data_IF_023639564696
#
_entry.id   IF_023639564696
#
_cell.length_a   1.000
_cell.length_b   1.000
_cell.length_c   1.000
_cell.angle_alpha   90.00
_cell.angle_beta   90.00
_cell.angle_gamma   90.00
#
_symmetry.space_group_name_H-M   'P 1'
#
loop_
_entity.id
_entity.type
_entity.pdbx_description
1 polymer ?
#
# COMPACT_ATOMS: atom_id res chain seq x y z
N UNK A 1 -21.54 6.88 -13.77
CA UNK A 1 -20.93 8.13 -13.82
C UNK A 1 -19.89 7.90 -13.92
N UNK A 2 -18.76 7.50 -12.75
CA UNK A 2 -17.51 7.26 -13.08
C UNK A 2 -16.71 6.86 -13.96
N UNK A 3 -17.16 5.57 -14.64
CA UNK A 3 -16.75 5.29 -15.87
C UNK A 3 -16.73 6.38 -17.25
N UNK A 4 -17.52 7.18 -16.83
CA UNK A 4 -17.38 8.83 -18.34
C UNK A 4 -16.62 9.70 -18.19
N UNK A 5 -16.34 9.85 -16.67
CA UNK A 5 -15.80 10.45 -15.86
C UNK A 5 -13.74 9.85 -16.05
N UNK A 6 -13.75 8.55 -15.87
CA UNK A 6 -12.59 8.30 -16.19
C UNK A 6 -12.10 7.93 -17.73
N UNK A 7 -12.89 7.82 -18.68
CA UNK A 7 -12.86 7.64 -19.72
C UNK A 7 -12.06 8.95 -20.69
N UNK A 8 -13.24 10.18 -20.07
CA UNK A 8 -12.34 11.32 -20.60
C UNK A 8 -10.70 11.63 -19.49
N UNK A 9 -10.71 11.23 -18.23
CA UNK A 9 -9.62 11.78 -17.71
C UNK A 9 -7.98 11.11 -18.15
N UNK A 10 -8.68 9.43 -18.77
CA UNK A 10 -7.46 8.40 -19.39
C UNK A 10 -6.95 9.35 -20.82
N UNK A 11 -7.89 10.79 -21.37
CA UNK A 11 -6.78 10.99 -22.62
C UNK A 11 -5.60 12.13 -21.99
N UNK A 12 -5.48 12.15 -20.85
CA UNK A 12 -3.97 13.09 -20.40
C UNK A 12 -3.02 11.91 -19.48
N UNK A 13 -1.92 12.85 -19.47
CA UNK A 13 -0.80 11.57 -18.88
C UNK A 13 -1.45 11.17 -17.49
N UNK A 14 -1.19 9.72 -16.86
CA UNK A 14 -1.45 9.28 -15.80
C UNK A 14 -0.85 9.95 -14.15
N UNK A 15 -0.05 10.85 -14.25
CA UNK A 15 0.94 11.41 -13.20
C UNK A 15 0.21 12.63 -13.22
N UNK A 16 -0.11 13.23 -14.24
CA UNK A 16 -0.91 14.63 -14.14
C UNK A 16 -2.51 14.45 -13.41
N UNK A 17 -3.26 13.71 -13.89
CA UNK A 17 -4.77 13.28 -13.61
C UNK A 17 -4.45 13.04 -12.17
N UNK A 18 -3.26 12.27 -11.83
CA UNK A 18 -3.29 12.07 -10.14
C UNK A 18 -3.11 13.15 -9.38
N UNK A 19 -2.08 13.92 -9.85
CA UNK A 19 -2.14 15.48 -8.84
C UNK A 19 -3.38 16.52 -9.34
N UNK A 20 -3.80 16.25 -10.23
CA UNK A 20 -5.15 17.07 -10.71
C UNK A 20 -6.22 16.91 -10.03
N UNK A 21 -6.78 15.03 -10.25
CA UNK A 21 -8.04 15.13 -9.13
C UNK A 21 -7.79 14.73 -7.76
N UNK A 22 -6.58 14.51 -6.93
CA UNK A 22 -6.29 14.66 -5.53
C UNK A 22 -6.09 16.21 -5.23
N UNK A 23 -5.60 16.89 -5.99
CA UNK A 23 -6.09 18.60 -5.95
C UNK A 23 -7.53 18.98 -5.87
N UNK A 24 -8.35 18.39 -6.90
CA UNK A 24 -10.10 18.82 -7.03
C UNK A 24 -10.50 18.18 -5.49
N UNK A 25 -10.07 17.28 -5.20
CA UNK A 25 -10.69 16.30 -3.99
C UNK A 25 -9.91 17.08 -2.51
N UNK A 26 -9.07 17.73 -2.34
CA UNK A 26 -8.65 18.58 -1.42
C UNK A 26 -9.26 19.51 -1.18
N UNK A 27 -9.68 20.27 -2.19
CA UNK A 27 -10.17 21.28 -2.33
C UNK A 27 -11.72 21.18 -1.82
N UNK A 28 -12.58 20.14 -2.46
CA UNK A 28 -13.71 19.93 -1.92
C UNK A 28 -13.82 19.13 -0.89
N UNK A 29 -12.88 18.71 0.18
CA UNK A 29 -12.86 18.30 1.31
C UNK A 29 -12.34 19.14 2.49
N UNK A 30 -12.06 20.78 1.65
CA UNK A 30 -11.80 21.68 2.52
C UNK A 30 -12.72 22.25 3.67
N UNK A 31 -14.02 22.02 2.82
CA UNK A 31 -15.47 22.53 3.39
C UNK A 31 -16.46 21.26 4.07
N UNK A 32 -16.17 21.36 5.36
CA UNK A 32 -16.99 20.59 6.16
C UNK A 32 -18.02 19.93 5.83
N UNK A 33 -18.88 20.38 5.29
CA UNK A 33 -20.09 19.71 4.85
C UNK A 33 -19.96 19.18 2.76
N UNK A 34 -18.98 19.41 2.65
CA UNK A 34 -18.64 18.90 1.48
C UNK A 34 -17.84 17.69 1.41
N UNK A 35 -17.16 17.68 2.62
CA UNK A 35 -16.50 16.04 2.68
C UNK A 35 -17.58 15.55 3.47
N UNK A 36 -18.67 15.98 5.02
CA UNK A 36 -19.73 15.05 5.29
C UNK A 36 -20.16 13.89 4.12
N UNK A 37 -20.66 14.96 3.02
CA UNK A 37 -21.08 14.81 1.86
C UNK A 37 -20.81 13.58 1.16
N UNK A 38 -19.11 13.94 0.62
CA UNK A 38 -18.57 12.65 -0.25
C UNK A 38 -18.33 11.55 1.26
N UNK A 39 -18.21 11.34 2.17
CA UNK A 39 -17.95 10.59 3.30
C UNK A 39 -19.49 9.43 3.38
N UNK A 40 -20.47 10.32 3.55
CA UNK A 40 -21.68 9.43 2.93
C UNK A 40 -22.10 8.82 1.67
N UNK A 41 -21.45 9.25 0.78
CA UNK A 41 -22.14 8.64 -0.53
C UNK A 41 -21.07 7.56 -0.67
N UNK A 42 -19.72 7.52 0.07
CA UNK A 42 -18.68 6.74 -0.55
C UNK A 42 -17.94 5.87 0.25
N UNK A 43 -18.22 5.86 1.85
CA UNK A 43 -17.66 5.38 2.98
C UNK A 43 -18.76 3.91 3.37
N UNK A 44 -18.34 2.94 3.60
CA UNK A 44 -18.89 1.72 3.95
C UNK A 44 -20.36 2.38 4.94
N UNK A 45 -21.42 1.57 5.37
CA UNK A 45 -22.29 2.07 5.98
C UNK A 45 -21.97 0.94 7.24
N UNK A 46 -22.32 1.07 8.69
CA UNK A 46 -22.60 0.61 9.75
C UNK A 46 -23.02 -0.46 9.74
N UNK A 47 -23.81 -1.34 8.49
CA UNK A 47 -23.99 -2.66 8.24
C UNK A 47 -23.45 -3.33 7.05
N UNK A 48 -22.11 -2.72 6.95
CA UNK A 48 -21.26 -3.26 5.62
C UNK A 48 -19.40 -2.72 6.29
N UNK A 49 -19.78 -2.50 7.41
CA UNK A 49 -18.23 -2.72 8.02
C UNK A 49 -17.94 -3.60 8.70
N UNK A 50 -17.03 -4.55 8.22
CA UNK A 50 -16.24 -5.26 8.59
C UNK A 50 -15.10 -5.24 9.82
N UNK A 51 -15.24 -4.98 10.74
CA UNK A 51 -14.39 -4.50 12.06
C UNK A 51 -13.22 -5.79 12.15
N UNK A 52 -12.14 -5.32 12.08
CA UNK A 52 -11.15 -6.14 12.52
C UNK A 52 -10.42 -5.90 13.80
N UNK A 53 -9.55 -6.79 14.11
CA UNK A 53 -8.75 -6.20 15.26
C UNK A 53 -7.53 -6.89 14.57
N UNK A 54 -5.91 -6.54 14.31
CA UNK A 54 -5.01 -6.97 13.96
C UNK A 54 -3.83 -6.39 14.39
N UNK A 55 -2.93 -6.82 15.15
CA UNK A 55 -1.70 -6.21 15.90
C UNK A 55 -1.96 -5.16 16.69
N UNK A 56 -3.30 -5.51 17.48
CA UNK A 56 -4.15 -4.44 18.18
C UNK A 56 -4.33 -3.21 18.14
N UNK A 57 -4.29 -3.27 16.38
CA UNK A 57 -4.94 -2.34 15.83
C UNK A 57 -6.69 -2.31 15.53
N UNK A 58 -7.32 -1.83 15.68
CA UNK A 58 -8.52 -1.51 15.46
C UNK A 58 -8.75 -1.26 13.91
N UNK A 59 -9.30 -2.05 12.80
CA UNK A 59 -9.76 -1.58 11.69
C UNK A 59 -11.12 -1.16 11.47
N UNK A 60 -11.69 -0.23 10.51
CA UNK A 60 -13.19 -0.36 10.67
C UNK A 60 -13.52 -0.98 9.81
N UNK A 61 -13.03 -0.92 8.72
CA UNK A 61 -13.10 -2.47 7.51
C UNK A 61 -11.74 -2.81 7.29
N UNK A 62 -11.50 -3.78 6.78
CA UNK A 62 -10.38 -4.48 6.13
C UNK A 62 -10.08 -3.77 4.56
N UNK A 63 -10.00 -2.97 4.25
CA UNK A 63 -9.59 -2.78 2.74
C UNK A 63 -9.00 -1.04 2.98
N UNK A 64 -7.72 -1.17 2.56
CA UNK A 64 -6.78 -0.33 2.60
C UNK A 64 -6.12 0.22 1.27
N UNK A 65 -5.73 1.08 1.34
CA UNK A 65 -5.36 1.78 -0.18
C UNK A 65 -3.24 1.36 0.13
N UNK A 66 -2.73 0.53 -0.79
CA UNK A 66 -1.43 0.40 -0.85
C UNK A 66 -0.37 1.75 -1.05
N UNK A 67 0.53 1.35 -0.75
CA UNK A 67 1.85 2.61 -0.84
C UNK A 67 1.81 2.86 -1.94
N UNK A 68 2.37 4.23 -2.09
CA UNK A 68 2.62 4.29 -3.52
C UNK A 68 1.57 5.72 -4.46
N UNK A 69 0.51 5.73 -3.95
CA UNK A 69 -0.53 6.45 -4.14
C UNK A 69 -0.48 7.97 -3.39
N UNK A 70 -0.28 7.93 -1.99
CA UNK A 70 0.07 9.32 -1.23
C UNK A 70 1.34 9.32 -0.48
N UNK A 71 2.42 8.88 -1.35
CA UNK A 71 3.25 9.04 -1.50
C UNK A 71 4.33 9.73 0.11
N UNK A 72 3.55 10.61 0.39
CA UNK A 72 3.93 11.99 0.90
C UNK A 72 2.92 12.59 1.99
N UNK A 73 1.88 11.79 2.41
CA UNK A 73 1.23 11.82 3.58
C UNK A 73 0.14 13.16 3.46
N UNK A 74 0.18 13.46 1.76
CA UNK A 74 -0.77 14.76 1.20
C UNK A 74 -2.25 14.84 1.71
N UNK A 75 -3.00 13.12 1.36
CA UNK A 75 -4.43 13.36 1.07
C UNK A 75 -4.73 12.36 1.85
N UNK A 76 -4.47 12.40 3.63
CA UNK A 76 -4.83 11.39 4.43
C UNK A 76 -6.71 11.68 4.74
N UNK A 77 -7.15 13.23 4.70
CA UNK A 77 -8.39 13.50 4.75
C UNK A 77 -9.04 12.98 3.85
N UNK A 78 -8.80 13.67 2.69
CA UNK A 78 -9.50 12.83 1.70
C UNK A 78 -9.33 11.84 1.33
N UNK A 79 -8.58 10.63 1.64
CA UNK A 79 -8.61 8.93 1.51
C UNK A 79 -9.67 8.63 2.30
N UNK A 80 -9.40 9.13 3.43
CA UNK A 80 -10.08 8.70 5.32
C UNK A 80 -11.17 8.63 4.67
N UNK A 81 -11.94 10.14 3.91
CA UNK A 81 -13.07 10.26 3.78
C UNK A 81 -14.06 9.76 1.98
N UNK A 82 -13.09 8.70 1.63
CA UNK A 82 -13.56 7.87 1.13
C UNK A 82 -13.73 6.42 1.59
N UNK A 83 -13.89 6.14 2.93
CA UNK A 83 -14.29 5.46 3.64
C UNK A 83 -12.85 4.16 3.19
N UNK A 84 -11.79 4.50 3.34
CA UNK A 84 -10.40 3.25 3.35
C UNK A 84 -10.15 3.03 4.99
N UNK A 85 -10.21 2.24 4.92
CA UNK A 85 -9.95 1.43 6.29
C UNK A 85 -8.87 1.79 7.15
N UNK A 86 -7.82 1.28 5.92
CA UNK A 86 -6.18 2.25 6.64
C UNK A 86 -5.49 2.56 5.30
N UNK A 87 -4.74 3.30 5.41
CA UNK A 87 -3.69 3.71 4.19
C UNK A 87 -2.31 3.26 4.48
N UNK A 88 -1.29 3.07 3.61
CA UNK A 88 -0.17 3.01 3.31
C UNK A 88 0.96 4.07 2.60
N UNK A 89 1.28 5.17 3.43
CA UNK A 89 1.84 6.21 2.88
C UNK A 89 2.94 5.54 2.61
N UNK A 90 3.83 6.61 2.00
CA UNK A 90 5.39 6.46 1.59
C UNK A 90 5.10 4.93 0.05
N UNK A 91 6.67 4.81 -0.45
CA UNK A 91 7.64 4.46 -0.12
C UNK A 91 8.69 5.57 0.39
N UNK A 92 8.86 6.09 1.47
CA UNK A 92 9.17 6.78 2.35
C UNK A 92 10.92 6.80 2.14
N UNK A 93 12.16 7.33 1.82
CA UNK A 93 13.41 7.51 2.43
C UNK A 93 14.07 9.03 2.95
N UNK A 94 15.39 8.31 3.28
CA UNK A 94 15.09 9.56 4.45
C UNK A 94 15.73 10.97 3.90
N UNK A 95 16.17 11.08 2.29
CA UNK A 95 16.28 12.40 2.10
C UNK A 95 15.22 12.35 0.53
N UNK A 96 15.12 13.59 0.62
CA UNK A 96 13.99 13.15 -0.61
C UNK A 96 14.82 13.46 -2.04
N UNK A 97 14.04 12.53 -2.96
CA UNK A 97 14.27 12.35 -4.51
C UNK A 97 13.41 12.24 -5.60
N UNK A 98 13.87 13.01 -6.44
CA UNK A 98 12.70 13.09 -7.50
C UNK A 98 11.88 11.72 -7.99
N UNK A 99 13.05 10.65 -7.77
CA UNK A 99 12.75 9.42 -8.61
C UNK A 99 13.12 9.30 -10.18
N UNK A 100 12.21 8.23 -11.10
CA UNK A 100 12.98 8.25 -12.10
C UNK A 100 12.31 9.24 -13.30
N UNK A 101 13.03 9.29 -14.73
CA UNK A 101 12.22 10.45 -15.56
C UNK A 101 11.31 10.08 -15.75
N UNK A 102 10.51 10.86 -16.31
CA UNK A 102 9.24 11.07 -16.99
C UNK A 102 9.17 10.62 -18.28
N UNK A 103 8.00 10.16 -19.18
CA UNK A 103 7.08 9.71 -18.60
C UNK A 103 7.07 8.31 -18.02
N UNK A 104 6.95 8.22 -16.65
CA UNK A 104 7.33 6.57 -15.73
C UNK A 104 5.66 6.43 -14.95
N UNK A 105 4.79 6.60 -15.57
CA UNK A 105 3.45 6.01 -15.45
C UNK A 105 2.02 5.98 -16.62
N UNK A 106 2.33 4.89 -16.95
CA UNK A 106 1.28 4.08 -18.09
C UNK A 106 0.47 3.39 -17.46
N UNK A 107 -0.61 3.55 -18.39
CA UNK A 107 -2.54 2.96 -18.51
C UNK A 107 -2.22 2.03 -19.65
N UNK A 108 -2.92 0.94 -19.42
CA UNK A 108 -3.05 -0.76 -20.38
C UNK A 108 -4.15 -0.86 -19.90
N UNK A 109 -5.24 0.08 -20.59
CA UNK A 109 -6.57 0.06 -20.54
C UNK A 109 -7.06 -1.35 -20.74
N UNK A 110 -6.86 -1.78 -21.62
CA UNK A 110 -7.59 -3.22 -22.68
C UNK A 110 -7.01 -4.53 -21.03
N UNK A 111 -6.12 -4.39 -20.75
CA UNK A 111 -5.40 -5.39 -19.38
C UNK A 111 -6.04 -4.82 -17.66
N UNK A 112 -6.75 -3.88 -18.00
CA UNK A 112 -7.28 -3.00 -16.33
C UNK A 112 -5.90 -2.76 -16.17
N UNK A 113 -4.70 -2.70 -16.33
CA UNK A 113 -3.29 -2.97 -15.74
C UNK A 113 -2.57 -1.27 -16.02
N UNK A 114 -1.77 -0.79 -15.08
CA UNK A 114 -0.65 0.06 -14.84
C UNK A 114 0.73 -0.67 -15.17
N UNK A 115 1.59 0.41 -15.84
CA UNK A 115 3.43 -0.06 -15.40
C UNK A 115 3.77 1.41 -15.07
N UNK A 116 4.57 1.00 -13.72
CA UNK A 116 5.08 1.91 -13.25
C UNK A 116 6.51 2.28 -13.13
N UNK A 117 7.70 3.22 -13.43
CA UNK A 117 8.79 3.50 -12.92
C UNK A 117 9.08 4.41 -12.45
N UNK A 118 8.34 4.49 -10.98
CA UNK A 118 8.56 6.29 -10.77
C UNK A 118 9.49 5.92 -9.42
N UNK A 119 10.54 4.97 -8.92
CA UNK A 119 11.61 4.95 -8.37
C UNK A 119 11.78 5.80 -7.28
N UNK A 120 10.59 5.64 -6.26
CA UNK A 120 10.72 5.82 -4.83
C UNK A 120 11.07 7.89 -4.88
N UNK A 121 9.94 8.43 -5.76
CA UNK A 121 9.92 9.74 -5.60
C UNK A 121 8.83 10.26 -4.10
N UNK A 122 9.82 11.02 -3.75
CA UNK A 122 9.07 11.31 -2.20
C UNK A 122 9.80 13.08 -1.77
N UNK A 123 8.96 13.17 -1.07
CA UNK A 123 9.90 14.99 -0.36
C UNK A 123 10.84 14.67 0.82
N UNK A 124 10.92 13.17 1.64
CA UNK A 124 12.03 12.79 2.27
C UNK A 124 11.18 12.70 3.74
N UNK A 125 11.23 11.77 4.68
CA UNK A 125 11.50 11.60 6.21
C UNK A 125 10.76 12.89 6.75
N UNK A 126 11.21 13.87 6.85
CA UNK A 126 11.19 14.68 7.78
C UNK A 126 10.22 15.67 7.24
N UNK A 127 10.09 16.19 6.32
CA UNK A 127 8.78 17.05 5.29
C UNK A 127 7.30 16.38 6.07
N UNK A 128 7.90 14.74 5.45
CA UNK A 128 6.71 13.75 5.61
C UNK A 128 6.00 13.37 7.47
N UNK A 129 7.31 13.42 8.00
CA UNK A 129 6.92 13.45 9.70
C UNK A 129 6.02 14.60 10.04
N UNK A 130 6.30 15.48 9.82
CA UNK A 130 5.92 16.96 9.85
C UNK A 130 4.29 17.16 9.69
N UNK A 131 3.93 16.59 8.49
CA UNK A 131 2.83 16.49 7.47
C UNK A 131 1.63 15.42 8.43
N UNK A 132 2.30 14.70 9.09
CA UNK A 132 1.71 13.25 9.67
C UNK A 132 1.29 14.45 11.44
N UNK A 133 2.53 14.88 12.04
CA UNK A 133 2.39 16.12 13.37
C UNK A 133 1.27 16.78 13.01
N UNK A 134 1.17 17.18 12.00
CA UNK A 134 0.06 18.42 11.57
C UNK A 134 -1.29 17.74 11.27
N UNK A 135 -1.43 16.11 10.57
CA UNK A 135 -2.16 15.47 11.04
C UNK A 135 -3.24 14.92 11.69
N UNK A 136 -2.23 14.57 12.81
CA UNK A 136 -2.95 14.45 14.16
C UNK A 136 -3.00 15.25 15.15
N UNK A 137 -2.39 16.39 14.89
CA UNK A 137 -2.76 17.73 15.60
C UNK A 137 -4.05 18.02 15.03
N UNK A 138 -4.74 17.87 13.95
CA UNK A 138 -6.14 18.01 13.68
C UNK A 138 -7.20 17.10 13.84
N UNK A 139 -6.52 15.69 14.02
CA UNK A 139 -7.35 14.27 14.77
C UNK A 139 -7.87 14.53 16.03
N UNK A 140 -6.80 15.11 16.65
CA UNK A 140 -6.66 15.23 18.23
C UNK A 140 -7.33 16.34 18.59
N UNK A 141 -7.80 17.78 18.03
CA UNK A 141 -8.56 18.78 17.97
C UNK A 141 -9.98 18.42 17.99
N UNK A 142 -10.31 17.71 17.23
CA UNK A 142 -11.70 17.12 16.76
C UNK A 142 -12.01 16.49 17.42
N UNK A 143 -12.64 16.89 18.73
CA UNK A 143 -13.56 15.91 19.68
C UNK A 143 -13.99 14.15 18.79
N UNK A 144 -13.58 12.92 19.17
CA UNK A 144 -14.28 11.81 19.20
C UNK A 144 -15.34 11.67 19.46
N UNK A 145 -16.50 11.75 18.38
CA UNK A 145 -17.66 11.40 18.35
C UNK A 145 -17.36 9.94 18.79
N UNK A 146 -18.48 9.25 19.67
CA UNK A 146 -18.28 8.29 20.52
C UNK A 146 -18.06 6.43 19.38
N UNK A 147 -17.95 6.62 17.94
CA UNK A 147 -17.83 5.74 17.17
C UNK A 147 -17.25 6.40 15.51
N UNK A 148 -16.43 7.44 16.17
CA UNK A 148 -15.12 7.61 15.27
C UNK A 148 -13.73 7.20 15.90
N UNK A 149 -13.76 5.65 14.67
CA UNK A 149 -12.48 5.08 14.60
C UNK A 149 -11.64 6.00 13.76
N UNK A 150 -10.24 5.98 14.33
CA UNK A 150 -8.83 6.84 13.87
C UNK A 150 -8.88 5.77 12.72
N UNK A 151 -8.59 7.06 12.00
CA UNK A 151 -7.66 6.27 10.45
C UNK A 151 -6.70 5.47 10.83
N UNK A 152 -6.41 3.90 10.17
CA UNK A 152 -5.12 3.84 10.84
C UNK A 152 -4.10 4.17 9.29
N UNK A 153 -3.04 3.86 9.70
CA UNK A 153 -1.91 4.69 9.07
C UNK A 153 -0.12 3.61 8.78
N UNK A 154 -0.23 3.06 7.83
CA UNK A 154 1.15 2.58 8.09
C UNK A 154 2.40 3.20 6.99
N UNK A 155 3.14 3.40 7.58
CA UNK A 155 4.55 3.70 7.11
C UNK A 155 5.47 2.91 6.50
N UNK A 156 5.47 2.93 4.84
CA UNK A 156 6.63 2.41 3.79
C UNK A 156 7.58 3.10 3.52
N UNK A 157 8.42 2.17 3.68
CA UNK A 157 9.72 3.01 4.25
C UNK A 157 10.55 2.25 3.40
N UNK A 158 11.80 2.51 2.28
CA UNK A 158 12.76 2.80 2.23
C UNK A 158 14.00 2.97 2.12
N UNK A 159 15.02 2.37 1.13
CA UNK A 159 16.32 3.22 1.15
C UNK A 159 16.58 4.13 0.00
N UNK A 160 17.13 5.10 -0.11
CA UNK A 160 17.40 6.05 -1.36
C UNK A 160 18.13 5.29 -2.10
N UNK A 161 18.14 5.74 -3.69
CA UNK A 161 18.79 5.18 -4.38
C UNK A 161 20.42 5.87 -4.64
N UNK A 162 20.49 6.58 -3.73
CA UNK A 162 22.03 6.94 -3.37
C UNK A 162 23.09 5.97 -2.67
N UNK A 163 22.39 5.13 -1.41
CA UNK A 163 22.43 4.47 -0.78
C UNK A 163 22.93 2.95 -1.29
N UNK A 164 24.21 2.38 -1.00
CA UNK A 164 24.21 1.03 -1.46
C UNK A 164 23.96 0.25 -0.28
N UNK A 165 23.51 -1.08 -1.18
CA UNK A 165 22.41 -2.30 -0.27
C UNK A 165 23.31 -2.57 0.88
N UNK A 166 24.83 -2.42 1.33
CA UNK A 166 25.15 -2.81 2.51
C UNK A 166 24.80 -1.83 3.39
N UNK A 167 24.13 -0.33 3.09
CA UNK A 167 24.12 0.59 4.55
C UNK A 167 22.92 0.96 3.98
N UNK A 168 21.67 -0.13 3.47
CA UNK A 168 20.40 0.22 3.37
C UNK A 168 19.92 -0.06 4.61
N UNK A 169 19.93 -0.43 5.77
CA UNK A 169 19.85 -0.71 7.26
C UNK A 169 19.56 0.75 7.60
N UNK A 170 20.76 1.31 7.10
CA UNK A 170 20.30 3.15 8.37
C UNK A 170 19.45 3.77 7.67
N UNK A 171 19.48 3.89 6.39
CA UNK A 171 18.08 4.64 5.51
C UNK A 171 16.70 3.68 6.38
N UNK A 172 16.77 2.49 6.81
CA UNK A 172 15.35 2.06 7.03
C UNK A 172 15.26 2.37 8.75
N UNK A 173 16.34 2.79 9.47
CA UNK A 173 16.37 2.89 10.46
C UNK A 173 15.90 4.55 11.16
N UNK A 174 16.23 5.30 9.98
CA UNK A 174 16.49 6.94 10.01
C UNK A 174 14.47 6.79 9.74
N UNK A 175 14.10 6.30 8.66
CA UNK A 175 12.63 6.57 8.59
C UNK A 175 12.36 5.82 9.96
N UNK A 176 12.11 4.60 10.19
CA UNK A 176 11.74 4.34 11.41
C UNK A 176 11.50 5.35 12.70
N UNK A 177 12.42 5.66 12.63
CA UNK A 177 13.01 6.92 13.78
C UNK A 177 12.32 7.86 13.94
N UNK A 178 11.99 8.75 13.10
CA UNK A 178 11.61 9.77 12.35
C UNK A 178 10.14 9.54 12.26
N UNK A 179 9.19 8.36 11.93
CA UNK A 179 7.72 8.05 11.62
C UNK A 179 7.19 7.43 12.69
N UNK A 180 7.65 6.96 13.84
CA UNK A 180 7.59 5.78 14.81
C UNK A 180 6.15 6.53 15.63
N UNK A 181 6.25 7.61 15.65
CA UNK A 181 5.18 8.55 16.47
C UNK A 181 4.24 8.75 15.57
N UNK A 182 4.39 8.45 14.38
CA UNK A 182 2.82 9.13 13.47
C UNK A 182 2.33 8.25 12.75
N UNK A 183 3.36 7.29 12.88
CA UNK A 183 2.39 5.66 12.11
C UNK A 183 2.03 4.49 12.89
N UNK A 184 0.88 3.60 12.36
CA UNK A 184 0.45 2.48 13.37
C UNK A 184 1.21 1.30 13.18
N UNK A 185 1.77 1.61 11.89
CA UNK A 185 2.77 0.20 11.86
C UNK A 185 3.33 0.14 10.36
N UNK A 186 4.76 -0.05 10.28
CA UNK A 186 5.71 0.18 9.77
C UNK A 186 5.77 -1.30 8.21
N UNK A 187 6.35 -0.33 7.37
CA UNK A 187 6.42 -1.71 5.87
C UNK A 187 7.75 -1.30 5.20
N UNK A 188 8.72 -2.69 5.44
CA UNK A 188 9.66 -2.58 5.49
C UNK A 188 10.08 -2.94 3.49
N UNK A 189 10.16 -2.35 2.82
CA UNK A 189 9.84 -2.28 1.18
C UNK A 189 11.68 -2.17 0.86
N UNK A 190 11.66 -3.41 0.31
CA UNK A 190 12.77 -4.16 -0.11
C UNK A 190 12.03 -5.18 -1.75
N UNK A 191 11.14 -4.85 -2.07
CA UNK A 191 10.65 -5.69 -3.18
C UNK A 191 10.16 -4.37 -4.47
N UNK A 192 10.31 -3.02 -4.58
CA UNK A 192 10.31 -2.69 -5.76
C UNK A 192 11.29 -2.64 -7.43
N UNK A 193 10.62 -2.85 -8.14
CA UNK A 193 11.44 -2.85 -9.50
C UNK A 193 12.60 -1.65 -9.86
N UNK A 194 12.04 -0.51 -9.66
CA UNK A 194 12.07 0.75 -10.51
C UNK A 194 13.63 1.67 -9.23
N UNK A 195 14.09 0.22 -8.79
CA UNK A 195 15.27 0.85 -7.90
C UNK A 195 16.33 -0.25 -8.20
N UNK A 196 17.68 0.15 -9.16
CA UNK A 196 18.38 -0.27 -9.09
C UNK A 196 19.18 -1.52 -7.87
N UNK A 197 19.05 -2.48 -8.32
CA UNK A 197 19.84 -3.30 -6.69
C UNK A 197 18.98 -3.78 -5.66
N UNK A 198 17.97 -2.92 -5.48
CA UNK A 198 16.78 -3.02 -4.53
C UNK A 198 16.19 -4.65 -4.09
N UNK A 199 16.00 -5.19 -4.76
CA UNK A 199 15.75 -6.60 -4.67
C UNK A 199 16.31 -7.51 -4.01
N UNK A 200 17.80 -7.46 -4.39
CA UNK A 200 19.33 -7.94 -4.00
C UNK A 200 18.58 -8.37 -2.30
N UNK A 201 18.18 -6.94 -2.09
CA UNK A 201 18.01 -7.13 -0.25
C UNK A 201 17.09 -8.10 0.00
N UNK A 202 16.23 -8.61 -0.61
CA UNK A 202 15.37 -9.91 0.00
C UNK A 202 16.29 -11.30 -0.11
N UNK A 203 17.72 -11.10 -0.46
CA UNK A 203 18.48 -12.48 0.11
C UNK A 203 18.26 -12.12 1.51
N UNK A 204 18.21 -13.53 1.90
CA UNK A 204 17.78 -14.07 3.89
C UNK A 204 18.97 -13.26 4.90
N UNK A 205 20.19 -13.05 4.65
CA UNK A 205 21.18 -12.58 5.43
C UNK A 205 20.53 -11.19 5.35
N UNK A 206 20.71 -10.16 3.89
CA UNK A 206 20.46 -8.55 4.25
C UNK A 206 18.63 -8.51 4.49
N UNK A 207 17.71 -9.16 4.51
CA UNK A 207 16.62 -9.24 5.49
C UNK A 207 16.71 -9.26 6.81
N UNK A 208 17.42 -10.43 7.26
CA UNK A 208 18.06 -10.57 8.86
C UNK A 208 18.23 -9.31 8.85
N UNK A 209 19.20 -8.62 8.30
CA UNK A 209 20.15 -7.88 8.98
C UNK A 209 19.23 -6.44 9.06
N UNK A 210 18.50 -6.21 7.61
CA UNK A 210 17.92 -4.85 8.13
C UNK A 210 16.21 -5.36 9.20
N UNK A 211 15.34 -6.29 8.97
CA UNK A 211 14.19 -6.46 10.26
C UNK A 211 14.75 -6.35 11.67
N UNK A 212 16.19 -7.54 12.31
CA UNK A 212 16.24 -7.40 13.71
C UNK A 212 17.03 -6.39 13.91
N UNK A 213 17.29 -5.43 12.95
CA UNK A 213 17.92 -3.94 13.23
C UNK A 213 16.87 -3.48 13.64
N UNK A 214 15.63 -3.18 12.88
CA UNK A 214 14.12 -2.59 13.30
C UNK A 214 13.85 -3.12 14.69
N UNK A 215 13.61 -4.83 14.40
CA UNK A 215 13.02 -5.03 16.20
C UNK A 215 13.88 -4.49 17.51
N UNK A 216 15.40 -4.52 16.89
CA UNK A 216 15.64 -3.88 17.91
C UNK A 216 15.31 -2.62 19.00
N UNK A 217 15.84 -1.82 17.56
CA UNK A 217 14.87 -0.36 18.08
C UNK A 217 13.68 -0.17 18.26
N UNK A 218 12.90 -1.38 17.75
CA UNK A 218 11.36 -1.05 18.22
C UNK A 218 11.16 -1.52 19.85
N UNK A 219 11.73 -2.50 20.24
CA UNK A 219 11.79 -3.27 21.48
C UNK A 219 12.11 -2.22 22.68
N UNK A 220 12.61 -1.57 22.15
CA UNK A 220 13.55 -0.05 22.97
C UNK A 220 12.41 0.99 23.27
N UNK A 221 11.25 1.13 22.38
CA UNK A 221 10.19 2.10 22.27
C UNK A 221 9.19 2.27 23.55
N UNK A 222 8.49 2.63 23.91
CA UNK A 222 7.15 2.82 24.78
C UNK A 222 6.42 2.24 24.20
N UNK A 223 6.05 2.19 23.06
CA UNK A 223 5.33 1.30 22.39
C UNK A 223 6.03 0.99 20.85
N UNK A 224 5.98 -0.39 21.19
CA UNK A 224 6.26 -1.04 20.00
C UNK A 224 5.34 -1.51 19.49
N UNK A 225 5.90 -1.16 17.62
CA UNK A 225 4.73 -1.15 16.61
C UNK A 225 4.99 -2.26 15.37
N UNK A 226 3.89 -2.93 15.20
CA UNK A 226 4.05 -4.12 13.76
C UNK A 226 5.18 -3.36 12.98
N UNK A 227 5.61 -4.49 12.61
CA UNK A 227 6.60 -4.33 11.39
C UNK A 227 6.81 -5.30 10.26
N UNK A 228 6.31 -5.03 8.71
CA UNK A 228 5.65 -5.91 8.12
C UNK A 228 6.73 -5.61 7.27
N UNK A 229 7.06 -7.21 6.19
CA UNK A 229 7.99 -7.21 5.07
C UNK A 229 6.84 -7.22 4.16
N UNK A 230 7.17 -6.16 2.84
CA UNK A 230 6.96 -6.03 1.53
C UNK A 230 7.70 -6.86 0.57
N UNK A 231 6.63 -7.85 0.01
CA UNK A 231 8.13 -8.82 -1.04
C UNK A 231 7.18 -8.62 -2.65
N UNK A 232 7.92 -9.19 -3.46
CA UNK A 232 8.07 -9.00 -4.50
C UNK A 232 7.14 -10.50 -5.31
N UNK A 233 6.34 -10.29 -6.16
CA UNK A 233 5.39 -11.33 -6.77
C UNK A 233 6.45 -12.34 -7.81
N UNK A 234 7.52 -11.68 -8.07
CA UNK A 234 8.53 -12.35 -8.81
C UNK A 234 9.51 -13.84 -8.04
N UNK A 235 9.47 -13.41 -7.31
CA UNK A 235 10.57 -14.70 -5.66
C UNK A 235 9.89 -16.13 -6.36
N UNK A 236 10.81 -16.44 -6.74
CA UNK A 236 10.83 -18.19 -6.80
C UNK A 236 10.68 -19.09 -4.90
N UNK A 237 10.16 -20.33 -5.43
CA UNK A 237 9.77 -21.01 -4.43
C UNK A 237 10.64 -20.98 -3.54
N UNK A 238 12.13 -21.03 -3.71
CA UNK A 238 13.11 -21.18 -2.91
C UNK A 238 13.24 -19.84 -1.70
N UNK A 239 13.03 -18.87 -2.53
CA UNK A 239 13.27 -17.63 -2.62
C UNK A 239 12.26 -16.75 -1.32
N UNK A 240 11.05 -17.57 -1.44
CA UNK A 240 9.57 -17.96 -1.27
C UNK A 240 9.58 -17.99 0.42
N UNK A 241 10.10 -19.46 0.44
CA UNK A 241 10.72 -20.07 1.62
C UNK A 241 11.88 -19.76 2.52
N UNK A 242 12.60 -18.98 2.30
CA UNK A 242 13.60 -18.32 2.37
C UNK A 242 12.95 -17.11 3.11
N UNK A 243 12.25 -16.41 2.83
CA UNK A 243 11.25 -15.06 3.44
C UNK A 243 10.71 -16.17 4.51
N UNK A 244 9.70 -16.67 4.67
CA UNK A 244 8.89 -17.37 5.36
C UNK A 244 9.50 -18.16 6.43
N UNK A 245 10.46 -18.60 6.42
CA UNK A 245 11.70 -19.45 7.10
C UNK A 245 11.80 -17.79 8.16
N UNK A 246 12.74 -17.00 7.64
CA UNK A 246 13.23 -16.13 8.35
C UNK A 246 12.05 -15.08 9.35
N UNK A 247 10.54 -15.04 8.08
CA UNK A 247 9.75 -14.02 9.43
C UNK A 247 9.20 -15.06 9.97
N UNK A 248 9.14 -16.59 10.47
CA UNK A 248 8.83 -17.05 11.40
C UNK A 248 10.19 -17.60 12.41
N UNK A 249 11.08 -17.35 12.32
CA UNK A 249 12.42 -17.32 12.86
C UNK A 249 12.51 -15.91 13.87
N UNK A 250 11.93 -15.05 13.18
CA UNK A 250 12.46 -13.65 14.06
C UNK A 250 11.04 -12.97 14.47
N UNK A 251 10.18 -13.79 14.19
CA UNK A 251 8.51 -13.74 15.16
C UNK A 251 8.48 -12.09 14.10
N UNK A 252 8.20 -12.53 12.49
CA UNK A 252 8.24 -11.04 12.48
C UNK A 252 6.36 -10.91 12.32
N UNK A 253 5.85 -9.43 12.26
CA UNK A 253 4.66 -9.06 12.87
C UNK A 253 3.73 -9.21 11.58
N UNK A 254 4.13 -9.24 10.13
CA UNK A 254 3.41 -9.96 8.92
C UNK A 254 4.09 -10.00 7.86
N UNK A 255 3.13 -10.06 6.61
CA UNK A 255 4.08 -9.79 5.29
C UNK A 255 2.80 -9.14 4.49
N UNK A 256 3.56 -8.46 3.59
CA UNK A 256 2.47 -7.58 2.52
C UNK A 256 2.56 -8.30 0.88
N UNK A 257 1.68 -8.88 0.49
CA UNK A 257 2.26 -9.97 -0.32
C UNK A 257 1.34 -9.11 -1.50
N UNK A 258 1.17 -8.65 -2.69
CA UNK A 258 2.87 -8.19 -3.59
C UNK A 258 2.95 -6.93 -3.70
N UNK A 259 4.16 -6.73 -3.85
CA UNK A 259 4.30 -5.54 -4.71
C UNK A 259 4.35 -5.87 -6.51
N UNK A 260 4.35 -4.77 -7.38
CA UNK A 260 4.15 -5.09 -8.47
C UNK A 260 5.31 -6.17 -9.14
N UNK A 261 4.62 -6.78 -10.32
CA UNK A 261 5.59 -7.84 -11.44
C UNK A 261 6.25 -7.37 -12.26
N UNK A 262 7.52 -8.00 -12.97
CA UNK A 262 8.36 -7.42 -13.97
C UNK A 262 7.72 -8.58 -15.24
N UNK A 263 6.74 -9.20 -14.67
CA UNK A 263 6.32 -10.33 -15.87
C UNK A 263 5.26 -9.43 -16.55
N UNK A 264 5.49 -9.68 -17.99
CA UNK A 264 4.43 -9.09 -19.21
C UNK A 264 3.62 -10.32 -19.71
N UNK A 265 3.86 -10.98 -19.40
CA UNK A 265 3.25 -12.62 -19.78
C UNK A 265 1.25 -12.44 -19.64
N UNK A 266 0.73 -12.85 -21.17
CA UNK A 266 -0.91 -12.25 -21.26
C UNK A 266 -1.98 -11.10 -21.60
N UNK A 267 -0.38 -10.18 -21.74
CA UNK A 267 -1.06 -8.59 -21.90
C UNK A 267 -1.78 -8.96 -23.33
N UNK A 268 -2.93 -8.46 -23.41
CA UNK A 268 -3.18 -8.05 -25.01
C UNK A 268 -2.50 -6.65 -25.78
N UNK A 269 -1.75 -6.34 -24.83
CA UNK A 269 -1.01 -4.57 -25.57
C UNK A 269 0.48 -5.22 -25.86
N UNK A 270 0.14 -4.50 -27.20
CA UNK A 270 1.31 -4.69 -27.75
C UNK A 270 2.73 -3.97 -27.64
N UNK A 271 3.64 -4.18 -26.72
CA UNK A 271 4.65 -4.11 -25.72
C UNK A 271 5.92 -3.84 -26.99
N UNK A 272 5.62 -3.49 -28.43
CA UNK A 272 6.93 -3.32 -29.08
C UNK A 272 7.31 -2.19 -29.51
N UNK A 273 6.67 -1.25 -28.52
CA UNK A 273 7.13 0.04 -28.21
C UNK A 273 7.46 0.08 -27.05
N UNK A 274 9.03 0.52 -27.54
CA UNK A 274 9.84 0.04 -26.82
C UNK A 274 10.22 0.87 -25.60
N UNK A 275 9.14 1.37 -24.68
CA UNK A 275 9.51 2.37 -24.11
C UNK A 275 8.82 1.42 -22.41
N UNK A 276 7.76 0.44 -22.67
CA UNK A 276 6.53 -0.24 -21.84
C UNK A 276 7.95 -1.26 -21.32
N UNK A 277 9.17 -1.73 -21.14
CA UNK A 277 9.45 -2.93 -20.88
C UNK A 277 9.99 -2.70 -19.56
N UNK A 278 10.53 -1.73 -19.26
CA UNK A 278 10.84 -1.12 -17.68
C UNK A 278 9.75 -1.44 -16.71
N UNK A 279 9.81 -1.45 -15.97
CA UNK A 279 8.91 -1.09 -14.63
C UNK A 279 8.16 -2.22 -13.82
N UNK A 280 7.43 -1.22 -13.12
CA UNK A 280 6.26 -2.68 -12.39
C UNK A 280 4.97 -3.02 -13.08
N UNK A 281 4.49 -3.95 -13.09
CA UNK A 281 3.11 -4.03 -13.78
C UNK A 281 2.59 -4.34 -12.63
N UNK A 282 1.49 -3.71 -12.40
CA UNK A 282 -0.22 -4.14 -12.02
C UNK A 282 -1.26 -3.67 -12.12
N UNK A 283 -2.17 -4.65 -11.73
CA UNK A 283 -3.74 -4.52 -12.00
C UNK A 283 -3.94 -6.14 -12.00
N UNK A 284 -4.62 -6.27 -12.88
CA UNK A 284 -5.33 -7.08 -13.29
C UNK A 284 -4.37 -8.51 -13.80
N UNK A 285 -3.53 -8.34 -14.03
CA UNK A 285 -2.78 -9.63 -14.43
C UNK A 285 -1.79 -10.08 -13.39
N UNK A 286 -1.78 -9.00 -12.78
CA UNK A 286 -1.04 -10.11 -11.06
C UNK A 286 -1.86 -10.03 -9.98
N UNK A 287 -3.69 -10.44 -10.32
CA UNK A 287 -4.31 -11.06 -9.38
C UNK A 287 -3.80 -12.04 -9.07
N UNK A 288 -4.06 -13.35 -9.91
CA UNK A 288 -3.85 -14.34 -10.11
C UNK A 288 -2.61 -15.26 -9.13
N UNK A 289 -1.23 -14.64 -9.95
CA UNK A 289 -0.43 -14.97 -8.97
C UNK A 289 0.09 -14.31 -7.32
N UNK A 290 -0.80 -13.15 -7.29
CA UNK A 290 -0.61 -12.61 -5.62
C UNK A 290 -1.53 -12.96 -4.78
N UNK A 291 -2.26 -13.80 -5.63
CA UNK A 291 -3.30 -15.14 -4.48
C UNK A 291 -2.78 -16.09 -4.11
N UNK A 292 -2.32 -16.62 -5.67
CA UNK A 292 -1.12 -18.06 -4.90
C UNK A 292 -0.39 -17.87 -4.11
N UNK A 293 0.32 -16.58 -3.94
CA UNK A 293 1.84 -16.07 -3.06
C UNK A 293 1.19 -16.42 -2.33
N UNK A 294 -0.20 -15.38 -1.53
CA UNK A 294 -0.59 -15.78 -0.39
C UNK A 294 -1.22 -16.36 0.03
N UNK A 295 -1.74 -17.43 -0.52
CA UNK A 295 -2.16 -18.49 -0.26
C UNK A 295 -1.22 -19.90 -0.16
N UNK A 296 0.04 -19.89 -0.23
CA UNK A 296 1.15 -19.98 0.04
C UNK A 296 1.95 -19.98 0.93
N UNK A 297 1.76 -18.41 1.53
CA UNK A 297 2.64 -18.08 2.49
C UNK A 297 1.38 -18.48 3.92
N UNK A 298 0.14 -18.73 3.91
CA UNK A 298 -0.93 -19.22 4.13
C UNK A 298 -0.56 -20.44 4.88
N UNK A 299 -0.99 -21.17 3.82
CA UNK A 299 -0.39 -22.60 3.99
C UNK A 299 0.90 -23.07 5.04
N UNK A 300 2.07 -22.63 4.36
CA UNK A 300 3.26 -23.04 5.19
C UNK A 300 3.68 -22.01 6.57
N UNK A 301 2.86 -20.95 6.96
CA UNK A 301 2.63 -20.68 8.41
C UNK A 301 1.88 -21.28 9.27
N UNK A 302 0.84 -22.05 8.18
CA UNK A 302 0.28 -22.26 9.01
C UNK A 302 -1.55 -21.27 9.65
N UNK A 303 -0.78 -19.68 9.10
CA UNK A 303 -1.83 -18.43 9.74
C UNK A 303 -1.06 -18.16 10.50
N UNK A 304 -0.10 -18.57 11.44
CA UNK A 304 0.70 -18.03 12.15
C UNK A 304 1.47 -16.53 11.63
N UNK A 305 1.25 -16.36 10.36
CA UNK A 305 1.74 -14.68 10.06
C UNK A 305 0.05 -13.90 9.46
N UNK A 306 0.25 -13.05 9.85
CA UNK A 306 -0.78 -12.16 9.02
C UNK A 306 -0.35 -11.24 7.76
N UNK A 307 -1.34 -11.62 6.77
CA UNK A 307 -1.04 -11.24 5.00
C UNK A 307 -1.88 -9.81 5.06
N UNK A 308 -1.52 -8.87 4.76
CA UNK A 308 -2.26 -7.67 4.02
C UNK A 308 -1.85 -8.37 2.10
N UNK A 309 -3.00 -8.63 1.55
CA UNK A 309 -2.80 -9.02 0.76
C UNK A 309 -3.02 -7.73 -0.68
N UNK A 310 -2.31 -7.63 -1.27
CA UNK A 310 -2.17 -6.65 -2.83
C UNK A 310 -1.76 -7.36 -4.10
N UNK A 311 -2.55 -6.61 -5.08
CA UNK A 311 -2.90 -6.87 -6.49
C UNK A 311 -3.90 -7.75 -7.33
N UNK A 312 -4.16 -6.77 -8.15
CA UNK A 312 -5.65 -7.13 -9.05
C UNK A 312 -6.77 -7.09 -8.25
N UNK A 313 -7.18 -6.61 -7.41
CA UNK A 313 -8.50 -6.21 -6.62
C UNK A 313 -9.27 -5.39 -6.67
N UNK A 314 -10.29 -5.72 -7.45
CA UNK A 314 -11.80 -4.79 -8.64
C UNK A 314 -12.56 -4.69 -7.76
N UNK A 315 -13.12 -5.69 -7.21
CA UNK A 315 -14.07 -6.35 -6.79
C UNK A 315 -14.22 -6.85 -5.55
N UNK A 316 -15.70 -6.73 -4.77
CA UNK A 316 -15.63 -7.77 -3.67
C UNK A 316 -15.20 -9.16 -3.77
N UNK A 317 -15.59 -9.64 -4.96
CA UNK A 317 -15.07 -11.18 -5.61
C UNK A 317 -13.37 -10.93 -5.22
N UNK A 318 -12.84 -10.58 -5.83
CA UNK A 318 -11.75 -10.16 -5.88
C UNK A 318 -10.67 -10.44 -4.63
N UNK A 319 -11.62 -9.78 -3.71
CA UNK A 319 -11.14 -9.41 -2.01
C UNK A 319 -11.51 -10.77 -1.79
N UNK A 320 -12.31 -11.50 -1.92
CA UNK A 320 -13.01 -12.40 -1.09
C UNK A 320 -11.76 -13.68 -1.63
N UNK A 321 -11.66 -13.64 -2.79
CA UNK A 321 -10.68 -14.08 -3.02
C UNK A 321 -9.00 -14.15 -2.20
N UNK A 322 -8.63 -13.57 -1.92
CA UNK A 322 -7.74 -13.39 -1.18
C UNK A 322 -8.17 -13.42 0.55
N UNK A 323 -9.05 -13.47 0.80
CA UNK A 323 -9.91 -13.52 2.07
C UNK A 323 -9.07 -15.13 2.18
N UNK A 324 -10.06 -15.72 1.25
CA UNK A 324 -10.50 -17.48 1.18
C UNK A 324 -8.78 -17.87 1.05
N UNK A 325 -7.79 -17.19 0.41
CA UNK A 325 -6.47 -17.59 0.23
C UNK A 325 -5.98 -17.29 1.54
N UNK A 326 -6.20 -16.96 2.79
CA UNK A 326 -5.69 -16.54 3.79
C UNK A 326 -5.43 -15.25 3.83
N UNK A 327 -5.53 -14.19 4.05
CA UNK A 327 -5.33 -12.85 3.66
C UNK A 327 -6.22 -12.65 5.14
N UNK A 328 -5.26 -11.39 5.90
CA UNK A 328 -6.30 -10.97 7.06
C UNK A 328 -6.72 -9.19 6.60
N UNK A 329 -6.03 -8.81 5.71
CA UNK A 329 -6.16 -7.32 4.98
C UNK A 329 -6.16 -7.47 3.56
N UNK A 330 -6.92 -6.47 2.87
CA UNK A 330 -6.52 -5.98 1.48
C UNK A 330 -6.18 -4.95 0.92
N UNK A 331 -5.65 -4.77 0.02
CA UNK A 331 -4.46 -3.21 0.11
C UNK A 331 -5.70 -3.10 -1.88
N UNK A 332 -6.16 -2.03 -2.10
CA UNK A 332 -6.81 -1.89 -3.03
C UNK A 332 -5.67 -0.86 -3.81
N UNK A 333 -5.20 -0.36 -5.55
CA UNK A 333 -4.90 0.22 -5.66
C UNK A 333 -4.75 0.82 -7.33
N UNK A 334 -4.24 -0.17 -8.46
CA UNK A 334 -5.16 -0.33 -9.42
C UNK A 334 -6.53 -0.44 -9.88
N UNK A 335 -6.97 -1.38 -9.40
CA UNK A 335 -8.31 -1.28 -8.94
C UNK A 335 -9.23 0.04 -8.72
N UNK A 336 -8.52 0.88 -7.34
CA UNK A 336 -9.14 2.11 -7.28
C UNK A 336 -8.90 3.14 -8.52
N UNK A 337 -8.25 3.09 -9.54
CA UNK A 337 -8.02 4.22 -10.47
C UNK A 337 -8.96 3.91 -11.63
N UNK A 338 -9.30 1.94 -11.58
CA UNK A 338 -10.07 2.01 -12.73
C UNK A 338 -11.95 1.62 -12.38
N UNK A 339 -12.45 1.59 -10.59
CA UNK A 339 -13.45 0.99 -10.32
C UNK A 339 -13.76 2.27 -9.74
N UNK A 340 -12.93 3.36 -9.16
CA UNK A 340 -13.33 4.82 -9.25
C UNK A 340 -13.20 4.90 -7.04
N UNK A 341 -14.04 6.07 -7.02
CA UNK A 341 -13.85 6.43 -5.41
C UNK A 341 -15.31 5.24 -4.05
N UNK A 342 -15.88 5.04 -4.98
CA UNK A 342 -17.07 3.58 -4.45
C UNK A 342 -16.15 2.43 -4.47
N UNK A 343 -15.39 2.10 -4.43
CA UNK A 343 -14.46 0.76 -4.45
C UNK A 343 -14.80 0.14 -3.13
N UNK A 344 -13.97 0.88 -2.19
CA UNK A 344 -14.54 0.18 -1.02
C UNK A 344 -15.61 0.06 -0.76
N UNK A 345 -16.76 1.19 -0.79
CA UNK A 345 -18.04 0.64 -0.56
C UNK A 345 -18.48 -0.23 -1.13
N UNK A 346 -18.31 -1.05 -2.26
CA UNK A 346 -18.55 -2.05 -3.07
C UNK A 346 -17.75 -3.48 -2.59
N UNK A 347 -16.78 -3.17 -2.15
CA UNK A 347 -15.96 -4.28 -1.66
C UNK A 347 -16.61 -4.79 0.05
N UNK A 348 -16.60 -3.65 0.33
CA UNK A 348 -17.05 -4.30 1.91
C UNK A 348 -18.80 -4.56 1.79
N UNK A 349 -19.80 -3.94 1.34
CA UNK A 349 -21.36 -4.51 0.63
C UNK A 349 -20.64 -5.44 0.20
N UNK A 350 -20.01 -6.13 -0.48
CA UNK A 350 -20.26 -7.52 -1.32
C UNK A 350 -19.82 -8.89 -0.14
N UNK A 351 -18.18 -8.21 0.89
CA UNK A 351 -18.13 -8.76 1.65
C UNK A 351 -18.93 -9.62 3.37
N UNK A 352 -19.52 -8.42 3.36
CA UNK A 352 -20.95 -8.20 4.41
C UNK A 352 -22.62 -9.05 3.99
N UNK A 353 -22.12 -9.48 2.95
CA UNK A 353 -23.66 -10.35 2.25
C UNK A 353 -23.17 -11.41 2.41
N UNK A 354 -22.05 -11.99 2.09
CA UNK A 354 -21.82 -13.34 1.96
C UNK A 354 -21.32 -14.06 3.86
N UNK A 355 -21.22 -13.30 4.68
CA UNK A 355 -21.02 -13.25 6.14
C UNK A 355 -22.44 -13.36 6.54
N UNK A 356 -23.48 -13.12 6.53
CA UNK A 356 -24.51 -12.82 6.59
C UNK A 356 -25.45 -14.45 6.40
#
# INVERSE_FOLDING_TARGET
MYKILRSILFLFPAEWVHYFSMGCLRVFCSIDFLRKLLASGFSPTANENLQSEIYNLQFKNPVGLGAGFDKNAKYLRELGALGFGFIEIGTVTPLPQAGNDKPRLFRLPKDKALINRMGFNNDGVKVIAERLRQWQATVDSQQPTVNSQRLIIGGNIGKNKITANEDAWKDYEICFKELHHYVDYFVVNVSSPNTPGLRELQEKESLRKILRHLQMINNGKAVAKPILLKIAPDLTVEQLDDVIDLALEIKLDGLVATNTTIDREGLEYDLKIGTLENGGLSGKPLQKRSTEIVKYIFEKTKGEIPIIASGGIFTGTDAKEKFNAGASLVQVWTGFIYEGPAIVKHICKHLSEINN
#
